data_IF_469544772607
#
_entry.id   IF_469544772607
#
_cell.length_a   1.000
_cell.length_b   1.000
_cell.length_c   1.000
_cell.angle_alpha   90.00
_cell.angle_beta   90.00
_cell.angle_gamma   90.00
#
_symmetry.space_group_name_H-M   'P 1'
#
loop_
_entity.id
_entity.type
_entity.pdbx_description
1 polymer ?
#
# COMPACT_ATOMS: atom_id res chain seq x y z
N UNK A 1 -7.88 1.17 17.38
CA UNK A 1 -7.96 2.08 16.39
C UNK A 1 -9.13 2.63 15.78
N UNK A 2 -10.05 1.27 14.89
CA UNK A 2 -11.55 1.80 14.26
C UNK A 2 -11.98 3.04 15.35
N UNK A 3 -12.43 2.52 16.50
CA UNK A 3 -13.56 3.27 17.20
C UNK A 3 -12.77 4.93 17.55
N UNK A 4 -11.29 4.83 17.53
CA UNK A 4 -10.95 6.18 17.80
C UNK A 4 -11.10 7.04 16.77
N UNK A 5 -11.08 6.27 15.09
CA UNK A 5 -11.29 7.14 13.86
C UNK A 5 -12.22 7.70 13.72
N UNK A 6 -13.69 6.41 13.70
CA UNK A 6 -14.62 6.78 14.13
C UNK A 6 -15.62 7.61 14.79
N UNK A 7 -14.75 7.76 15.99
CA UNK A 7 -15.11 8.88 17.10
C UNK A 7 -15.05 10.37 16.31
N UNK A 8 -13.97 10.69 15.94
CA UNK A 8 -13.32 11.64 15.09
C UNK A 8 -14.19 11.93 13.97
N UNK A 9 -14.81 11.34 13.17
CA UNK A 9 -15.23 11.53 11.68
C UNK A 9 -16.75 11.81 12.22
N UNK A 10 -17.48 11.21 13.49
CA UNK A 10 -18.76 11.26 13.30
C UNK A 10 -18.69 12.73 14.64
N UNK A 11 -17.77 13.44 14.78
CA UNK A 11 -17.46 14.84 15.83
C UNK A 11 -18.60 15.51 15.42
N UNK A 12 -19.10 15.83 14.22
CA UNK A 12 -20.14 16.60 13.81
C UNK A 12 -21.25 16.57 14.18
N UNK A 13 -21.66 15.22 14.96
CA UNK A 13 -23.33 15.25 15.18
C UNK A 13 -23.43 15.84 17.11
N UNK A 14 -24.37 15.85 16.73
CA UNK A 14 -24.66 16.83 18.10
C UNK A 14 -25.17 15.81 19.60
N UNK A 15 -24.54 16.06 20.31
CA UNK A 15 -24.21 15.11 21.96
C UNK A 15 -23.15 15.08 22.07
N UNK A 16 -22.61 15.32 23.54
CA UNK A 16 -21.03 15.16 23.32
C UNK A 16 -20.45 13.43 23.39
N UNK A 17 -21.92 12.60 23.64
CA UNK A 17 -21.49 11.10 23.67
C UNK A 17 -21.91 10.33 22.39
N UNK A 18 -22.32 11.08 21.84
CA UNK A 18 -23.31 10.68 20.74
C UNK A 18 -22.14 9.91 19.48
N UNK A 19 -21.11 10.76 19.23
CA UNK A 19 -20.20 10.73 18.04
C UNK A 19 -19.23 9.20 19.13
N UNK A 20 -18.84 8.79 20.39
CA UNK A 20 -18.61 7.57 20.90
C UNK A 20 -19.21 6.27 20.68
N UNK A 21 -20.29 6.63 21.19
CA UNK A 21 -21.63 5.66 21.36
C UNK A 21 -21.85 4.96 20.05
N UNK A 22 -22.17 5.83 18.86
CA UNK A 22 -22.10 5.30 17.38
C UNK A 22 -20.41 4.67 16.93
N UNK A 23 -19.64 4.98 17.13
CA UNK A 23 -18.63 4.50 16.72
C UNK A 23 -18.14 3.03 17.21
N UNK A 24 -18.66 2.91 18.84
CA UNK A 24 -18.28 1.80 19.72
C UNK A 24 -19.39 0.59 18.67
N UNK A 25 -21.11 1.08 18.74
CA UNK A 25 -21.57 0.51 17.86
C UNK A 25 -21.55 -0.11 16.44
N UNK A 26 -21.14 0.93 15.63
CA UNK A 26 -20.59 0.48 14.24
C UNK A 26 -19.44 -0.30 14.28
N UNK A 27 -18.53 0.10 15.17
CA UNK A 27 -17.18 -1.70 15.26
C UNK A 27 -17.74 -2.55 15.68
N UNK A 28 -19.12 -2.80 16.98
CA UNK A 28 -18.87 -3.20 17.07
C UNK A 28 -19.92 -4.67 16.18
N UNK A 29 -21.17 -3.94 15.37
CA UNK A 29 -21.44 -4.58 14.04
C UNK A 29 -21.14 -5.04 13.76
N UNK A 30 -19.52 -4.42 12.74
CA UNK A 30 -19.10 -4.47 11.99
C UNK A 30 -17.96 -6.03 12.42
N UNK A 31 -17.59 -5.98 13.55
CA UNK A 31 -17.32 -7.29 14.22
C UNK A 31 -17.79 -8.49 13.98
N UNK A 32 -19.49 -8.20 14.14
CA UNK A 32 -20.28 -9.05 14.51
C UNK A 32 -20.30 -9.55 13.13
N UNK A 33 -20.86 -8.87 12.10
CA UNK A 33 -20.90 -9.27 10.66
C UNK A 33 -19.66 -10.28 10.42
N UNK A 34 -18.52 -9.68 10.51
CA UNK A 34 -17.03 -10.20 10.18
C UNK A 34 -16.95 -11.94 11.01
N UNK A 35 -17.60 -11.77 12.19
CA UNK A 35 -17.80 -13.43 12.63
C UNK A 35 -18.78 -13.74 12.15
N UNK A 36 -20.24 -13.58 11.54
CA UNK A 36 -20.95 -14.19 11.06
C UNK A 36 -20.45 -14.68 9.48
N UNK A 37 -19.71 -14.11 8.67
CA UNK A 37 -19.14 -14.54 7.61
C UNK A 37 -18.10 -15.41 7.90
N UNK A 38 -17.64 -14.98 8.83
CA UNK A 38 -16.59 -16.35 9.26
C UNK A 38 -17.35 -17.95 10.05
N UNK A 39 -18.12 -17.64 9.93
CA UNK A 39 -19.01 -19.37 10.25
C UNK A 39 -19.44 -19.82 8.67
N UNK A 40 -19.26 -18.98 7.42
CA UNK A 40 -18.72 -19.78 6.20
C UNK A 40 -17.63 -20.63 5.45
N UNK A 41 -16.71 -20.28 6.35
CA UNK A 41 -15.15 -20.40 6.17
C UNK A 41 -14.90 -21.90 6.18
N UNK A 42 -14.42 -22.91 5.72
CA UNK A 42 -14.28 -24.25 6.64
C UNK A 42 -13.20 -24.32 7.78
N UNK A 43 -12.07 -23.55 7.24
CA UNK A 43 -11.15 -23.26 8.54
C UNK A 43 -10.88 -22.40 9.34
N UNK A 44 -12.07 -21.04 9.81
CA UNK A 44 -12.04 -20.46 10.67
C UNK A 44 -13.26 -20.87 11.89
N UNK A 45 -12.93 -20.19 12.73
CA UNK A 45 -13.83 -20.76 14.05
C UNK A 45 -14.32 -19.63 14.54
N UNK A 46 -15.27 -19.05 14.66
CA UNK A 46 -15.78 -17.53 15.31
C UNK A 46 -15.77 -17.67 16.85
N UNK A 47 -15.15 -16.58 17.26
CA UNK A 47 -14.72 -16.25 18.35
C UNK A 47 -15.21 -15.15 19.16
N UNK A 48 -16.12 -15.88 20.19
CA UNK A 48 -17.07 -14.30 21.26
C UNK A 48 -15.71 -13.79 21.63
N UNK A 49 -14.61 -14.17 22.02
CA UNK A 49 -13.39 -13.18 22.72
C UNK A 49 -12.89 -12.64 21.54
N UNK A 50 -13.20 -12.89 20.01
CA UNK A 50 -12.50 -11.84 18.97
C UNK A 50 -13.45 -10.72 18.89
N UNK A 51 -14.87 -10.87 18.79
CA UNK A 51 -15.96 -9.53 19.28
C UNK A 51 -15.55 -8.43 20.20
N UNK A 52 -15.34 -9.48 21.80
CA UNK A 52 -15.26 -8.67 22.89
C UNK A 52 -13.46 -7.85 22.96
N UNK A 53 -13.06 -8.32 22.38
CA UNK A 53 -11.68 -7.37 22.21
C UNK A 53 -11.99 -6.53 21.15
N UNK A 54 -12.33 -6.40 20.10
CA UNK A 54 -12.28 -5.72 19.35
C UNK A 54 -13.61 -4.48 19.40
N UNK A 55 -14.75 -4.97 20.52
CA UNK A 55 -15.40 -3.77 21.19
C UNK A 55 -14.80 -3.28 22.49
N UNK A 56 -14.03 -3.63 23.46
CA UNK A 56 -13.39 -3.08 24.25
C UNK A 56 -12.53 -2.14 23.69
N UNK A 57 -11.70 -2.52 22.33
CA UNK A 57 -10.50 -1.71 21.73
C UNK A 57 -11.11 -0.54 21.40
N UNK A 58 -12.47 -0.79 20.71
CA UNK A 58 -13.45 0.03 20.38
C UNK A 58 -13.55 1.79 21.05
N UNK A 59 -14.29 0.59 22.39
CA UNK A 59 -14.12 1.68 23.54
C UNK A 59 -12.97 2.41 24.08
N UNK A 60 -12.06 1.76 23.92
CA UNK A 60 -10.72 2.45 24.05
C UNK A 60 -10.46 3.55 23.47
N UNK A 61 -10.44 3.08 22.35
CA UNK A 61 -10.38 3.65 21.60
C UNK A 61 -11.35 4.99 20.98
N UNK A 62 -12.50 4.93 21.43
CA UNK A 62 -13.24 6.02 21.51
C UNK A 62 -13.42 7.36 22.44
N UNK A 63 -13.02 6.32 24.03
CA UNK A 63 -12.59 7.43 24.84
C UNK A 63 -11.11 7.77 24.54
N UNK A 64 -10.58 7.59 24.41
CA UNK A 64 -9.36 7.79 23.22
C UNK A 64 -9.31 9.44 22.69
N UNK A 65 -10.20 9.45 21.47
CA UNK A 65 -10.87 10.43 20.54
C UNK A 65 -11.58 11.19 21.50
N UNK A 66 -12.08 11.54 22.75
CA UNK A 66 -12.76 12.09 23.23
C UNK A 66 -12.00 13.12 24.04
N UNK A 67 -10.56 12.83 24.76
CA UNK A 67 -9.39 13.39 25.12
C UNK A 67 -8.80 13.99 24.77
N UNK A 68 -8.07 13.10 23.93
CA UNK A 68 -6.88 13.91 23.11
C UNK A 68 -7.12 14.30 21.46
N UNK A 69 -8.31 13.68 21.28
CA UNK A 69 -8.28 14.17 19.46
C UNK A 69 -8.81 15.48 19.19
N UNK A 70 -9.40 16.22 19.80
CA UNK A 70 -9.23 17.45 19.54
C UNK A 70 -7.99 18.34 19.05
N UNK A 71 -7.18 18.00 20.12
CA UNK A 71 -5.69 18.46 20.19
C UNK A 71 -4.82 18.21 18.95
N UNK A 72 -5.43 16.45 18.62
CA UNK A 72 -4.40 15.79 17.68
C UNK A 72 -5.02 16.59 16.62
N UNK A 73 -6.48 16.74 15.99
CA UNK A 73 -7.08 16.49 14.96
C UNK A 73 -6.36 18.12 14.57
N UNK A 74 -6.55 18.82 15.44
CA UNK A 74 -6.02 20.41 15.33
C UNK A 74 -4.72 20.57 14.43
N UNK A 75 -3.67 19.58 15.38
CA UNK A 75 -1.87 19.28 14.55
C UNK A 75 -2.24 18.43 13.91
N UNK A 76 -3.13 17.61 13.01
CA UNK A 76 -2.78 16.62 11.89
C UNK A 76 -3.54 17.98 10.89
N UNK A 77 -4.64 18.30 10.88
CA UNK A 77 -4.69 19.34 9.89
C UNK A 77 -3.96 20.41 9.42
N UNK A 78 -3.28 20.87 10.53
CA UNK A 78 -1.94 21.73 10.19
C UNK A 78 -0.71 21.65 9.84
N UNK A 79 -0.80 20.42 10.00
CA UNK A 79 0.31 19.37 9.27
C UNK A 79 -0.22 19.35 8.11
N UNK A 80 -1.32 18.54 7.92
CA UNK A 80 -1.83 18.02 6.68
C UNK A 80 -1.84 19.67 5.11
N UNK A 81 -2.15 20.38 6.05
CA UNK A 81 -2.00 21.72 5.08
C UNK A 81 -0.34 22.42 4.53
N UNK A 82 0.75 21.95 5.35
CA UNK A 82 2.09 22.37 5.32
C UNK A 82 1.98 21.31 4.25
N UNK A 83 2.40 20.07 4.61
CA UNK A 83 3.08 18.87 3.95
C UNK A 83 2.54 18.62 2.73
N UNK A 84 0.82 18.25 2.34
CA UNK A 84 0.16 17.71 1.16
C UNK A 84 0.10 19.36 0.33
N UNK A 85 0.10 18.77 -0.91
CA UNK A 85 -0.45 19.61 -1.40
C UNK A 85 -2.02 20.07 -1.81
N UNK A 86 -2.65 21.13 -1.91
CA UNK A 86 -4.52 21.40 -2.23
C UNK A 86 -4.47 21.34 -3.17
N UNK A 87 -4.51 19.86 -3.68
CA UNK A 87 -4.81 18.87 -4.94
C UNK A 87 -6.39 18.28 -4.59
N UNK A 88 -6.89 18.55 -5.85
CA UNK A 88 -8.31 17.73 -5.62
C UNK A 88 -7.90 15.88 -5.50
N UNK A 89 -9.28 15.54 -4.56
CA UNK A 89 -8.65 13.82 -4.09
C UNK A 89 -8.01 13.98 -3.92
N UNK A 90 -6.89 14.67 -3.06
CA UNK A 90 -5.75 14.66 -2.36
C UNK A 90 -5.49 13.49 -1.12
N UNK A 91 -6.88 13.10 -0.36
CA UNK A 91 -6.95 12.00 0.21
C UNK A 91 -7.11 10.70 -0.34
N UNK A 92 -7.83 10.40 -1.61
CA UNK A 92 -7.48 9.30 -2.31
C UNK A 92 -6.13 9.25 -2.50
N UNK A 93 -5.19 10.34 -3.37
CA UNK A 93 -3.68 9.85 -3.33
C UNK A 93 -3.01 9.24 -1.97
N UNK A 94 -3.58 9.91 -1.18
CA UNK A 94 -2.77 9.11 0.50
C UNK A 94 -3.27 8.02 0.79
N UNK A 95 -4.75 7.55 0.58
CA UNK A 95 -5.20 6.16 0.58
C UNK A 95 -4.83 5.03 -0.30
N UNK A 96 -4.31 5.24 -2.14
CA UNK A 96 -3.42 4.65 -2.50
C UNK A 96 -2.25 4.67 -1.70
N UNK A 97 -1.63 5.46 -1.40
CA UNK A 97 -0.31 5.14 -1.42
C UNK A 97 -0.13 4.18 -0.08
N UNK A 98 -1.38 4.24 1.11
CA UNK A 98 -1.28 3.62 2.64
C UNK A 98 -1.76 2.18 1.77
N UNK A 99 -2.56 1.71 0.38
CA UNK A 99 -3.12 0.74 -0.35
C UNK A 99 -1.61 0.13 -0.34
N UNK A 100 -0.47 0.91 -1.61
CA UNK A 100 0.70 0.18 -1.86
C UNK A 100 1.70 -0.27 -0.76
N UNK A 101 1.78 0.58 0.38
CA UNK A 101 2.43 -0.20 1.55
C UNK A 101 1.89 -1.75 1.87
N UNK A 102 1.04 -2.02 0.97
CA UNK A 102 0.15 -4.02 1.54
C UNK A 102 1.05 -4.65 0.24
N UNK A 103 1.61 -4.17 -0.89
CA UNK A 103 2.32 -4.65 -1.61
C UNK A 103 3.54 -5.52 -1.03
N UNK A 104 4.49 -4.23 -0.45
CA UNK A 104 5.67 -5.08 -0.44
C UNK A 104 5.70 -6.42 0.84
N UNK A 105 4.12 -6.39 1.24
CA UNK A 105 3.67 -7.22 2.71
C UNK A 105 3.63 -8.74 1.61
N UNK A 106 3.69 -8.81 0.76
CA UNK A 106 3.76 -10.17 -0.42
C UNK A 106 5.14 -10.73 -0.68
N UNK A 107 6.12 -11.74 -0.37
CA UNK A 107 7.35 -11.77 -0.41
C UNK A 107 7.45 -12.42 -1.89
N UNK A 108 6.15 -13.06 -2.38
CA UNK A 108 6.48 -14.24 -3.25
C UNK A 108 6.60 -13.06 -4.55
N UNK A 109 5.81 -12.13 -4.82
CA UNK A 109 6.07 -10.65 -5.57
C UNK A 109 7.34 -10.45 -5.88
N UNK A 110 7.67 -9.93 -7.29
CA UNK A 110 9.18 -8.94 -7.60
C UNK A 110 8.79 -7.54 -6.51
N UNK A 111 10.15 -6.93 -6.43
CA UNK A 111 10.20 -5.70 -5.86
C UNK A 111 9.30 -4.87 -6.49
N UNK A 112 8.25 -4.28 -5.66
CA UNK A 112 7.47 -3.34 -5.90
C UNK A 112 6.21 -3.90 -7.15
N UNK A 113 6.59 -4.89 -8.05
CA UNK A 113 5.41 -5.21 -8.71
C UNK A 113 4.11 -5.22 -8.66
N UNK A 114 3.52 -4.32 -9.63
CA UNK A 114 1.95 -4.42 -9.28
C UNK A 114 1.41 -4.64 -10.83
N UNK A 115 -0.40 -5.43 -10.73
CA UNK A 115 -0.76 -4.91 -11.88
C UNK A 115 -0.23 -6.59 -12.32
N UNK A 116 -0.12 -7.61 -12.06
CA UNK A 116 -0.46 -8.66 -13.04
C UNK A 116 -1.53 -9.51 -12.99
N UNK A 117 -2.35 -9.43 -13.72
CA UNK A 117 -3.61 -9.79 -14.08
C UNK A 117 -3.54 -11.29 -14.62
N UNK A 118 -2.38 -11.73 -15.15
CA UNK A 118 -2.20 -13.45 -15.30
C UNK A 118 -3.21 -13.77 -14.71
N UNK A 119 -3.21 -13.93 -13.38
CA UNK A 119 -4.01 -15.23 -12.58
C UNK A 119 -5.61 -14.92 -12.57
N UNK A 120 -5.96 -13.65 -12.82
CA UNK A 120 -7.62 -13.34 -13.06
C UNK A 120 -7.85 -13.93 -14.88
N UNK A 121 -7.24 -13.77 -15.47
CA UNK A 121 -7.01 -13.65 -16.90
C UNK A 121 -6.77 -15.30 -17.73
N UNK A 122 -6.37 -16.04 -16.64
CA UNK A 122 -6.01 -17.22 -16.92
C UNK A 122 -5.05 -17.53 -17.99
N UNK A 123 -3.69 -16.51 -17.82
CA UNK A 123 -2.87 -16.12 -19.14
C UNK A 123 -1.22 -16.75 -18.30
N UNK A 124 -0.62 -17.51 -18.96
CA UNK A 124 0.91 -17.64 -18.97
C UNK A 124 1.75 -16.69 -19.71
N UNK A 125 3.25 -16.80 -18.74
CA UNK A 125 3.75 -15.81 -19.43
C UNK A 125 4.22 -15.39 -20.68
N UNK A 126 4.18 -14.32 -21.17
CA UNK A 126 4.90 -14.60 -22.82
C UNK A 126 5.78 -14.71 -22.80
N UNK A 127 7.01 -14.48 -22.64
CA UNK A 127 8.48 -14.46 -22.83
C UNK A 127 9.19 -15.55 -21.72
N UNK A 128 9.90 -16.61 -22.38
CA UNK A 128 10.71 -17.55 -21.81
C UNK A 128 11.86 -17.36 -20.94
N UNK A 129 11.62 -18.10 -19.70
CA UNK A 129 13.16 -17.54 -18.57
C UNK A 129 13.98 -17.74 -19.01
N UNK A 130 15.07 -16.86 -19.31
CA UNK A 130 16.49 -17.03 -19.26
C UNK A 130 17.17 -15.88 -17.87
N UNK A 131 18.11 -15.77 -17.69
CA UNK A 131 18.59 -15.55 -16.08
C UNK A 131 18.74 -13.89 -16.17
N UNK A 132 19.73 -13.88 -17.49
CA UNK A 132 20.31 -12.42 -17.73
C UNK A 132 18.82 -11.84 -18.37
N UNK A 133 18.04 -12.02 -19.58
CA UNK A 133 16.81 -11.40 -19.79
C UNK A 133 15.66 -10.91 -18.39
N UNK A 134 15.74 -11.77 -17.56
CA UNK A 134 15.32 -11.66 -16.01
C UNK A 134 15.63 -10.85 -15.07
N UNK A 135 16.91 -10.94 -14.86
CA UNK A 135 17.64 -9.78 -14.48
C UNK A 135 17.48 -7.91 -15.05
N UNK A 136 17.18 -8.29 -16.53
CA UNK A 136 16.74 -6.74 -16.75
C UNK A 136 15.35 -6.33 -16.58
N UNK A 137 14.74 -7.72 -16.74
CA UNK A 137 12.91 -7.21 -16.71
C UNK A 137 12.87 -7.27 -15.33
N UNK A 138 13.10 -7.64 -14.12
CA UNK A 138 13.00 -7.58 -12.72
C UNK A 138 13.60 -5.81 -12.63
N UNK A 139 14.73 -5.46 -13.11
CA UNK A 139 15.15 -3.82 -12.87
C UNK A 139 14.24 -3.37 -13.37
N UNK A 140 13.51 -3.44 -14.33
CA UNK A 140 12.55 -2.33 -14.96
C UNK A 140 11.64 -2.35 -14.59
N UNK A 141 10.54 -3.41 -13.70
CA UNK A 141 9.83 -3.34 -13.25
C UNK A 141 9.71 -2.80 -12.28
N UNK A 142 10.95 -3.27 -11.45
CA UNK A 142 11.48 -2.53 -9.67
C UNK A 142 11.54 -0.84 -10.06
N UNK A 143 11.88 -0.81 -11.20
CA UNK A 143 12.37 1.00 -11.63
C UNK A 143 11.00 1.31 -11.70
N UNK A 144 10.40 1.22 -12.76
CA UNK A 144 9.38 1.72 -13.03
C UNK A 144 8.05 1.92 -11.95
N UNK A 145 7.91 0.80 -11.01
CA UNK A 145 7.11 1.02 -10.12
C UNK A 145 7.39 1.98 -8.86
N UNK A 146 8.71 2.11 -8.32
CA UNK A 146 9.25 2.77 -7.85
C UNK A 146 9.08 4.28 -8.19
N UNK A 147 9.27 4.49 -9.69
CA UNK A 147 9.09 5.91 -10.23
C UNK A 147 7.84 6.32 -10.26
N UNK A 148 7.08 5.88 -10.54
CA UNK A 148 5.68 6.07 -10.44
C UNK A 148 5.29 6.60 -8.84
N UNK A 149 5.44 5.62 -8.24
CA UNK A 149 4.80 5.68 -6.34
C UNK A 149 5.62 7.13 -6.48
N UNK A 150 7.41 6.98 -6.24
CA UNK A 150 7.14 8.31 -6.07
C UNK A 150 7.16 9.40 -6.41
N UNK A 151 6.96 9.74 -7.76
CA UNK A 151 5.98 10.62 -8.30
C UNK A 151 4.96 10.72 -8.19
N UNK A 152 3.56 9.98 -7.75
CA UNK A 152 2.92 10.43 -6.67
C UNK A 152 3.15 10.49 -5.05
N UNK A 153 4.05 10.27 -4.18
CA UNK A 153 4.30 10.86 -3.34
C UNK A 153 4.69 12.32 -3.95
N UNK A 154 5.63 12.92 -4.46
CA UNK A 154 5.86 13.98 -5.72
C UNK A 154 4.33 15.29 -5.36
N UNK A 155 3.31 14.51 -6.59
CA UNK A 155 2.34 15.06 -6.49
C UNK A 155 1.76 15.96 -5.47
N UNK A 156 1.82 14.98 -4.40
CA UNK A 156 0.98 14.97 -3.16
C UNK A 156 1.67 15.91 -2.28
N UNK A 157 3.34 16.30 -2.14
CA UNK A 157 3.79 16.96 -1.61
C UNK A 157 3.62 18.88 -1.86
N UNK A 158 3.38 19.48 -0.92
CA UNK A 158 2.73 20.87 -1.06
C UNK A 158 4.08 21.47 -1.69
N UNK A 159 5.45 21.10 -1.57
CA UNK A 159 6.65 21.74 -1.93
C UNK A 159 7.41 20.88 -2.08
N UNK A 160 8.60 21.33 -3.50
CA UNK A 160 9.14 20.46 -4.59
C UNK A 160 10.60 20.03 -3.22
N UNK A 161 10.83 21.18 -2.14
CA UNK A 161 11.86 20.49 -1.25
C UNK A 161 11.64 19.51 -0.57
N UNK A 162 10.67 19.28 -0.34
CA UNK A 162 9.81 18.54 1.00
C UNK A 162 9.88 17.07 0.42
N UNK A 163 9.21 16.95 -1.28
CA UNK A 163 9.57 15.83 -2.08
C UNK A 163 11.43 15.04 -1.82
N UNK A 164 12.10 15.94 -2.14
CA UNK A 164 13.04 15.18 -2.33
C UNK A 164 13.89 14.43 -0.49
N UNK A 165 12.91 14.93 0.23
CA UNK A 165 13.14 13.88 1.62
C UNK A 165 11.82 13.13 1.72
N UNK A 166 10.46 13.24 1.31
CA UNK A 166 9.76 12.23 1.75
C UNK A 166 9.41 11.41 0.42
N UNK A 167 10.11 11.35 -0.64
CA UNK A 167 10.21 10.43 -2.04
C UNK A 167 11.12 9.73 -1.62
N UNK A 168 12.40 9.68 -0.77
CA UNK A 168 13.42 8.34 -0.72
C UNK A 168 12.66 7.67 0.45
N UNK A 169 11.95 8.61 1.80
CA UNK A 169 11.56 8.00 3.06
C UNK A 169 10.68 7.44 3.08
N UNK A 170 9.75 7.46 1.94
CA UNK A 170 8.63 6.65 1.92
C UNK A 170 8.82 5.43 0.86
N UNK A 171 9.70 4.96 -0.05
CA UNK A 171 10.53 4.49 -0.70
C UNK A 171 11.11 3.32 0.68
N UNK A 172 12.08 4.24 1.31
CA UNK A 172 12.45 3.44 2.29
C UNK A 172 11.84 2.82 3.02
N UNK A 173 10.50 3.62 3.52
CA UNK A 173 9.87 2.88 4.58
C UNK A 173 9.06 1.56 3.98
N UNK A 174 8.81 1.42 2.28
CA UNK A 174 8.27 0.56 1.40
C UNK A 174 9.71 -0.41 1.66
N UNK A 175 10.85 -0.12 1.42
CA UNK A 175 11.66 -1.61 1.93
C UNK A 175 11.81 -2.17 2.93
N UNK A 176 11.62 -1.78 4.02
CA UNK A 176 11.80 -1.93 5.97
C UNK A 176 10.25 -2.61 5.62
N UNK A 177 8.83 -2.83 5.26
CA UNK A 177 8.25 -3.06 5.13
C UNK A 177 8.19 -4.76 4.73
N UNK A 178 8.80 -4.59 3.36
CA UNK A 178 9.20 -5.86 2.35
C UNK A 178 10.28 -6.81 3.36
N UNK A 179 10.99 -6.05 4.21
CA UNK A 179 12.47 -6.65 4.63
C UNK A 179 11.46 -7.22 5.98
N UNK A 180 10.64 -6.77 6.89
CA UNK A 180 10.04 -7.36 7.47
C UNK A 180 9.03 -8.46 7.51
N UNK A 181 8.32 -8.00 6.12
CA UNK A 181 7.71 -9.72 6.42
C UNK A 181 8.48 -10.21 5.15
N UNK A 182 9.33 -10.18 4.69
CA UNK A 182 10.48 -11.56 4.63
C UNK A 182 10.69 -12.15 5.24
N UNK A 183 11.24 -11.23 7.21
CA UNK A 183 12.06 -12.09 7.97
C UNK A 183 10.85 -12.29 8.74
N UNK A 184 9.53 -12.18 8.75
CA UNK A 184 8.39 -12.85 9.97
C UNK A 184 7.97 -14.13 8.66
N UNK A 185 7.09 -13.90 7.53
CA UNK A 185 6.92 -14.47 6.91
C UNK A 185 7.14 -15.77 6.21
N UNK A 186 8.99 -15.96 6.03
CA UNK A 186 9.60 -16.68 5.01
C UNK A 186 10.57 -17.50 6.54
N UNK A 187 11.84 -16.43 6.41
CA UNK A 187 12.69 -16.40 7.45
C UNK A 187 13.47 -15.40 7.80
N UNK A 188 13.52 -15.40 9.25
CA UNK A 188 15.29 -14.03 9.37
C UNK A 188 16.13 -14.20 8.43
N UNK A 189 16.34 -15.32 8.47
CA UNK A 189 17.99 -15.54 7.49
C UNK A 189 17.95 -15.19 6.16
N UNK A 190 16.53 -15.12 5.63
CA UNK A 190 15.55 -14.49 4.19
C UNK A 190 15.26 -13.21 4.41
N UNK A 191 15.66 -12.19 5.48
CA UNK A 191 15.25 -11.01 5.47
C UNK A 191 15.89 -10.11 4.29
N UNK A 192 16.76 -10.48 3.49
CA UNK A 192 17.04 -9.49 2.46
C UNK A 192 17.12 -10.56 1.26
N UNK A 193 16.53 -11.40 1.01
CA UNK A 193 16.33 -12.04 -0.16
C UNK A 193 16.01 -11.20 -1.67
N UNK A 194 15.35 -9.88 -1.42
CA UNK A 194 14.27 -9.34 -2.19
C UNK A 194 15.63 -8.75 -2.66
N UNK A 195 16.57 -8.80 -2.08
CA UNK A 195 17.55 -7.58 -2.89
C UNK A 195 19.01 -8.51 -3.97
N UNK A 196 17.92 -8.54 -4.58
CA UNK A 196 18.59 -9.22 -6.04
C UNK A 196 19.50 -8.45 -6.80
N UNK A 197 20.02 -8.95 -7.75
CA UNK A 197 20.76 -8.09 -8.87
C UNK A 197 19.92 -7.39 -9.25
N UNK A 198 18.94 -7.89 -10.00
CA UNK A 198 17.39 -6.59 -10.74
C UNK A 198 17.26 -6.20 -9.52
N UNK A 199 16.81 -5.93 -8.51
CA UNK A 199 16.22 -5.47 -7.54
C UNK A 199 17.15 -4.07 -7.15
N UNK A 200 18.58 -4.58 -6.97
CA UNK A 200 19.31 -3.48 -7.14
C UNK A 200 19.55 -1.91 -8.54
N UNK A 201 19.64 -2.71 -9.44
CA UNK A 201 19.97 -1.92 -10.13
C UNK A 201 18.58 -1.13 -10.83
N UNK A 202 17.50 -2.00 -10.30
CA UNK A 202 15.86 -1.14 -10.60
C UNK A 202 15.77 -0.04 -9.55
N UNK A 203 16.26 0.00 -8.55
CA UNK A 203 16.31 0.95 -7.18
C UNK A 203 17.65 1.90 -7.79
N UNK A 204 18.79 1.94 -8.18
CA UNK A 204 19.51 2.78 -9.14
C UNK A 204 19.03 3.15 -9.44
N UNK A 205 18.53 2.84 -10.89
CA UNK A 205 17.76 3.70 -12.12
C UNK A 205 16.15 4.35 -11.54
N UNK A 206 15.58 3.79 -10.37
CA UNK A 206 14.59 4.69 -9.86
C UNK A 206 15.06 6.11 -9.30
N UNK A 207 15.80 5.99 -7.95
CA UNK A 207 16.57 7.01 -7.50
C UNK A 207 17.24 8.02 -8.64
N UNK A 208 17.75 7.73 -9.45
CA UNK A 208 18.28 8.73 -10.66
C UNK A 208 17.27 9.40 -11.25
N UNK A 209 16.14 8.20 -11.98
CA UNK A 209 15.28 9.21 -12.56
C UNK A 209 14.29 10.06 -11.49
N UNK A 210 14.02 9.62 -10.42
CA UNK A 210 13.28 10.23 -9.49
C UNK A 210 13.98 11.71 -8.83
N UNK A 211 15.25 11.63 -8.81
CA UNK A 211 16.11 12.94 -8.43
C UNK A 211 15.89 13.92 -9.78
N UNK A 212 15.62 13.46 -11.08
CA UNK A 212 15.36 14.50 -12.00
C UNK A 212 13.92 14.73 -12.32
N UNK A 213 13.15 13.66 -11.90
CA UNK A 213 11.62 13.97 -12.18
C UNK A 213 11.24 14.72 -11.50
N UNK A 214 11.35 14.51 -10.17
CA UNK A 214 10.95 15.71 -9.31
C UNK A 214 10.82 16.81 -9.33
N UNK A 215 11.59 17.63 -10.25
CA UNK A 215 11.82 18.76 -10.31
C UNK A 215 10.64 18.93 -12.35
N UNK A 216 10.53 18.04 -12.83
CA UNK A 216 9.56 18.25 -13.46
C UNK A 216 8.23 19.29 -13.56
N UNK A 217 7.95 20.01 -14.47
CA UNK A 217 6.20 20.35 -14.60
C UNK A 217 5.27 19.76 -13.81
N UNK A 218 4.06 19.87 -13.51
CA UNK A 218 2.90 18.99 -12.90
C UNK A 218 2.68 18.23 -13.95
N UNK A 219 2.28 18.84 -14.96
CA UNK A 219 1.83 17.78 -16.37
C UNK A 219 2.42 16.74 -16.70
N UNK A 220 4.13 17.14 -16.84
CA UNK A 220 4.96 16.08 -17.15
C UNK A 220 5.54 14.34 -15.85
N UNK A 221 4.74 15.34 -14.94
CA UNK A 221 5.19 14.57 -13.49
C UNK A 221 4.02 13.51 -13.93
N UNK A 222 2.66 13.53 -14.09
CA UNK A 222 1.62 12.91 -14.39
C UNK A 222 1.68 11.80 -15.07
N UNK A 223 1.85 12.48 -16.39
CA UNK A 223 2.08 11.60 -17.85
C UNK A 223 2.81 10.64 -17.10
N UNK A 224 4.40 10.96 -16.59
CA UNK A 224 5.71 10.03 -16.53
C UNK A 224 5.09 9.21 -15.59
N UNK A 225 3.83 9.62 -14.36
CA UNK A 225 3.52 8.67 -13.20
C UNK A 225 2.62 7.57 -14.50
N UNK A 226 1.97 7.82 -14.70
CA UNK A 226 1.43 7.03 -15.91
C UNK A 226 1.81 6.24 -16.63
N UNK A 227 2.57 6.72 -17.00
CA UNK A 227 3.51 6.32 -18.64
C UNK A 227 4.47 4.87 -17.41
N UNK A 228 5.19 5.06 -16.47
CA UNK A 228 5.70 4.33 -15.89
C UNK A 228 4.94 3.13 -14.77
N UNK A 229 3.52 3.65 -14.65
CA UNK A 229 2.61 2.41 -13.78
C UNK A 229 2.31 1.34 -15.28
N UNK A 230 1.96 2.15 -16.44
CA UNK A 230 1.59 0.76 -17.68
C UNK A 230 2.39 0.19 -18.07
N UNK A 231 3.93 0.94 -18.01
CA UNK A 231 4.84 0.09 -18.41
C UNK A 231 5.22 -0.79 -17.18
N UNK A 232 5.45 -0.86 -16.18
CA UNK A 232 5.25 -1.57 -15.09
C UNK A 232 4.26 -2.92 -14.92
N UNK A 233 3.27 -2.53 -15.26
CA UNK A 233 2.13 -3.66 -15.29
C UNK A 233 2.34 -4.23 -16.66
N UNK A 234 2.45 -3.70 -17.82
CA UNK A 234 3.15 -4.62 -19.25
C UNK A 234 4.20 -5.31 -19.16
N UNK A 235 4.86 -4.76 -18.28
CA UNK A 235 6.34 -5.81 -18.46
C UNK A 235 5.80 -6.75 -16.99
N UNK A 236 5.73 -6.62 -15.74
CA UNK A 236 4.90 -7.66 -14.65
C UNK A 236 4.19 -9.05 -15.85
N UNK A 237 2.89 -8.74 -16.66
CA UNK A 237 2.15 -9.08 -17.00
C UNK A 237 3.03 -10.28 -18.27
N UNK A 238 4.30 -9.79 -18.64
CA UNK A 238 5.27 -10.48 -19.90
C UNK A 238 5.94 -10.87 -19.22
N UNK A 239 6.43 -10.72 -17.87
CA UNK A 239 7.33 -11.57 -17.43
C UNK A 239 7.35 -13.40 -17.11
N UNK A 240 8.49 -13.78 -17.15
CA UNK A 240 8.17 -15.15 -17.12
C UNK A 240 8.04 -15.45 -15.50
N UNK A 241 7.14 -16.50 -14.78
CA UNK A 241 7.44 -16.38 -13.34
C UNK A 241 8.59 -16.37 -12.44
N UNK A 242 7.97 -15.78 -11.73
CA UNK A 242 9.02 -15.40 -10.67
C UNK A 242 9.95 -16.45 -10.20
N UNK A 243 11.20 -16.92 -10.22
CA UNK A 243 12.07 -18.17 -9.79
C UNK A 243 11.97 -17.83 -8.49
N UNK A 244 12.11 -16.93 -7.64
CA UNK A 244 11.92 -16.99 -6.31
C UNK A 244 10.82 -16.77 -5.56
N UNK A 245 9.65 -16.97 -6.32
CA UNK A 245 8.56 -17.70 -5.96
C UNK A 245 8.39 -18.86 -5.07
N UNK A 246 8.66 -19.72 -5.97
CA UNK A 246 8.84 -21.11 -5.53
C UNK A 246 9.08 -21.16 -3.91
N UNK A 247 10.83 -20.81 -3.87
CA UNK A 247 10.61 -20.46 -2.58
C UNK A 247 10.32 -20.04 -1.45
N UNK A 248 10.32 -18.84 -1.92
CA UNK A 248 9.30 -18.04 -1.14
C UNK A 248 7.96 -18.88 -0.66
N UNK A 249 7.39 -19.51 -1.09
CA UNK A 249 5.55 -20.37 -1.09
C UNK A 249 6.04 -21.63 -0.21
N UNK A 250 7.22 -22.23 -0.45
CA UNK A 250 7.20 -23.28 0.35
C UNK A 250 7.59 -23.04 1.54
N UNK A 251 8.64 -21.77 1.91
CA UNK A 251 8.41 -21.37 3.17
C UNK A 251 7.24 -20.46 4.03
N UNK A 252 6.76 -20.44 3.21
CA UNK A 252 5.67 -19.64 3.99
C UNK A 252 4.33 -20.39 4.82
N UNK A 253 4.55 -19.42 5.81
CA UNK A 253 3.75 -19.75 7.14
C UNK A 253 2.36 -19.98 6.86
N UNK A 254 1.62 -20.94 6.40
CA UNK A 254 0.49 -20.37 6.81
C UNK A 254 -0.29 -20.47 7.66
N UNK A 255 -1.29 -19.89 8.26
CA UNK A 255 -2.33 -19.60 9.49
C UNK A 255 -1.41 -18.48 10.74
N UNK A 256 -0.40 -17.86 10.09
CA UNK A 256 0.66 -16.65 11.11
C UNK A 256 -0.43 -15.36 10.64
N UNK A 257 -0.56 -14.81 11.77
CA UNK A 257 -1.56 -13.62 12.22
C UNK A 257 -1.10 -12.74 11.30
N UNK A 258 0.03 -11.77 10.32
CA UNK A 258 0.62 -11.21 9.45
C UNK A 258 0.48 -11.72 8.35
N UNK A 259 -0.10 -12.77 7.61
CA UNK A 259 -0.43 -13.52 6.72
C UNK A 259 -1.95 -12.70 5.52
N UNK A 260 -1.62 -11.42 4.98
CA UNK A 260 -2.78 -11.09 4.25
C UNK A 260 -2.47 -11.67 3.11
N UNK A 261 -1.87 -12.93 2.55
CA UNK A 261 -1.63 -13.37 1.20
C UNK A 261 -3.23 -12.84 0.37
N UNK A 262 -3.95 -13.13 0.49
CA UNK A 262 -4.83 -13.13 -0.31
C UNK A 262 -5.67 -11.81 -0.65
N UNK A 263 -5.40 -10.64 0.37
CA UNK A 263 -5.71 -9.05 0.18
C UNK A 263 -4.64 -8.62 -0.10
N UNK A 264 -3.17 -8.79 -0.12
CA UNK A 264 -2.34 -8.02 -0.13
C UNK A 264 -2.19 -8.46 -1.74
N UNK A 265 -2.31 -9.97 -2.37
CA UNK A 265 -2.71 -9.81 -4.01
C UNK A 265 -3.40 -9.39 -4.66
N UNK A 266 -4.40 -9.33 -4.24
CA UNK A 266 -5.74 -8.56 -4.95
C UNK A 266 -4.91 -7.23 -4.88
N UNK A 267 -4.87 -6.10 -4.20
CA UNK A 267 -4.24 -5.19 -4.00
C UNK A 267 -3.16 -4.59 -5.02
N UNK A 268 -2.24 -5.77 -5.00
CA UNK A 268 -0.90 -5.68 -6.09
C UNK A 268 -1.34 -5.55 -7.19
N UNK A 269 -2.42 -6.51 -7.74
CA UNK A 269 -3.13 -7.03 -8.97
C UNK A 269 -3.84 -5.38 -9.48
N UNK A 270 -4.83 -5.17 -8.69
CA UNK A 270 -5.62 -4.03 -8.74
C UNK A 270 -4.86 -2.45 -8.61
N UNK A 271 -3.74 -2.71 -7.73
CA UNK A 271 -3.47 -1.09 -7.41
C UNK A 271 -2.76 -0.01 -8.26
N UNK A 272 -2.25 -0.31 -10.11
CA UNK A 272 -1.87 0.58 -10.74
C UNK A 272 -3.35 0.92 -11.56
N UNK A 273 -4.10 0.25 -11.86
CA UNK A 273 -5.37 0.43 -12.35
C UNK A 273 -6.73 1.54 -11.37
N UNK A 274 -6.54 1.23 -10.23
CA UNK A 274 -7.27 2.38 -9.19
C UNK A 274 -6.20 3.71 -9.56
N UNK A 275 -5.04 3.47 -9.48
CA UNK A 275 -4.46 4.59 -9.55
C UNK A 275 -4.35 5.42 -11.03
N UNK A 276 -4.16 5.27 -11.58
CA UNK A 276 -4.68 5.44 -13.20
C UNK A 276 -5.51 6.59 -13.13
N UNK A 277 -7.04 6.30 -12.91
CA UNK A 277 -7.95 7.36 -12.95
C UNK A 277 -7.42 8.33 -11.90
N UNK A 278 -6.72 8.44 -10.73
CA UNK A 278 -6.35 9.20 -10.23
C UNK A 278 -5.81 10.26 -10.28
N UNK A 279 -4.64 9.71 -11.54
CA UNK A 279 -3.54 11.09 -11.87
C UNK A 279 -4.22 11.50 -12.88
N UNK A 280 -5.45 10.38 -13.94
CA UNK A 280 -6.36 11.29 -14.60
C UNK A 280 -6.98 12.68 -14.42
N UNK A 281 -7.48 12.42 -13.24
CA UNK A 281 -8.28 13.37 -12.88
C UNK A 281 -7.80 14.49 -12.11
N UNK A 282 -6.41 14.15 -11.71
CA UNK A 282 -5.66 15.11 -10.90
C UNK A 282 -5.00 16.04 -12.13
N UNK A 283 -4.81 15.47 -13.31
CA UNK A 283 -4.17 15.89 -14.53
C UNK A 283 -5.32 16.80 -15.29
N UNK A 284 -6.56 17.07 -15.32
CA UNK A 284 -7.69 17.74 -15.89
C UNK A 284 -7.81 19.36 -15.43
N UNK A 285 -7.36 19.34 -14.45
CA UNK A 285 -7.36 21.01 -13.28
C UNK A 285 -6.03 21.57 -13.59
N UNK A 286 -4.88 21.30 -13.84
CA UNK A 286 -4.34 21.86 -14.20
C UNK A 286 -3.65 22.28 -15.86
#
# INVERSE_FOLDING_TARGET
PLGFLLTLALRGLPGRFTAPVLAVLLSATVSLVLEALQTWLPSRVPSNVDLACNALGSLLGAIWAQVVGPRVFVRFAAWQKRLIAPIPHAELGLTLLGLWLLIPLSPEILLFGAGDLRQILGLSGAVPFAADSFVLIEANITAFNALAVGLIVRVLCARQALAYVAVPLFILFGLIVRTLAAAILVSPDDAFAWLTPGAKIGLLLAGVSLAIAIALPATARLLLAALALLAGAMLVNLAPPNPYSAAALAAWRQGHFLNFNGLTRWIATLWPFLTLPFLLLTTRRH
#
